data_IF_617589122371
#
_entry.id   IF_617589122371
#
_cell.length_a   1.000
_cell.length_b   1.000
_cell.length_c   1.000
_cell.angle_alpha   90.00
_cell.angle_beta   90.00
_cell.angle_gamma   90.00
#
_symmetry.space_group_name_H-M   'P 1'
#
loop_
_entity.id
_entity.type
_entity.pdbx_description
1 polymer ?
#
# COMPACT_ATOMS: atom_id res chain seq x y z
N UNK A 1 4.59 0.35 -13.41
CA UNK A 1 4.01 1.09 -12.61
C UNK A 1 4.00 2.46 -12.80
N UNK A 2 4.84 3.80 -13.20
CA UNK A 2 4.56 4.95 -14.09
C UNK A 2 3.71 4.81 -15.00
N UNK A 3 3.44 3.94 -15.79
CA UNK A 3 2.31 4.17 -16.89
C UNK A 3 0.87 3.39 -16.34
N UNK A 4 0.80 3.01 -14.96
CA UNK A 4 -0.21 2.03 -14.57
C UNK A 4 -0.61 2.91 -13.37
N UNK A 5 -0.20 4.25 -12.63
CA UNK A 5 -1.09 4.79 -11.52
C UNK A 5 -0.41 6.00 -11.83
N UNK A 6 -0.75 7.30 -10.43
CA UNK A 6 -0.61 8.38 -10.33
C UNK A 6 1.01 7.86 -9.40
N UNK A 7 2.27 8.32 -9.69
CA UNK A 7 3.13 7.78 -9.24
C UNK A 7 4.04 9.17 -8.24
N UNK A 8 3.15 10.07 -8.59
CA UNK A 8 3.67 11.22 -7.66
C UNK A 8 3.16 11.44 -6.67
N UNK A 9 1.64 10.95 -6.43
CA UNK A 9 0.82 10.70 -5.68
C UNK A 9 1.07 9.73 -4.21
N UNK A 10 1.46 8.62 -4.78
CA UNK A 10 2.06 7.25 -4.19
C UNK A 10 3.05 7.99 -3.29
N UNK A 11 3.91 8.19 -4.35
CA UNK A 11 5.60 9.05 -3.93
C UNK A 11 5.12 9.95 -2.17
N UNK A 12 4.33 10.97 -2.44
CA UNK A 12 3.67 11.61 -1.33
C UNK A 12 3.21 11.16 -0.82
N UNK A 13 2.41 9.57 -0.27
CA UNK A 13 1.92 8.69 0.72
C UNK A 13 2.95 7.88 1.38
N UNK A 14 3.92 7.66 0.56
CA UNK A 14 4.92 6.90 1.10
C UNK A 14 5.91 7.83 1.90
N UNK A 15 6.72 9.27 1.31
CA UNK A 15 6.29 10.09 2.16
C UNK A 15 6.81 10.44 3.72
N UNK A 16 5.27 10.52 3.70
CA UNK A 16 4.63 10.98 4.90
C UNK A 16 4.83 9.61 5.92
N UNK A 17 4.47 8.39 5.28
CA UNK A 17 4.87 7.10 6.09
C UNK A 17 6.12 6.81 6.69
N UNK A 18 7.43 6.76 5.78
CA UNK A 18 8.39 7.13 6.15
C UNK A 18 8.60 8.29 7.43
N UNK A 19 8.03 9.42 7.10
CA UNK A 19 8.27 10.15 8.42
C UNK A 19 7.13 9.94 9.82
N UNK A 20 6.32 9.16 9.67
CA UNK A 20 5.64 8.48 10.53
C UNK A 20 6.65 7.48 11.95
N UNK A 21 7.19 6.87 10.91
CA UNK A 21 8.30 5.37 10.82
C UNK A 21 9.18 6.01 12.03
N UNK A 22 9.97 6.95 11.35
CA UNK A 22 10.85 7.85 11.86
C UNK A 22 10.75 8.61 12.74
N UNK A 23 9.01 9.16 13.49
CA UNK A 23 8.80 9.70 14.62
C UNK A 23 8.40 8.60 15.78
N UNK A 24 8.13 7.52 15.12
CA UNK A 24 7.86 6.16 16.61
C UNK A 24 9.41 5.45 16.77
N UNK A 25 10.07 5.69 16.09
CA UNK A 25 11.66 5.19 16.67
C UNK A 25 11.92 6.57 17.28
N UNK A 26 12.26 7.39 17.19
CA UNK A 26 12.72 8.61 17.99
C UNK A 26 12.01 8.74 19.37
N UNK A 27 10.16 8.01 19.05
CA UNK A 27 9.51 8.17 20.81
C UNK A 27 9.84 7.37 21.35
N UNK A 28 10.47 6.16 20.96
CA UNK A 28 11.46 5.00 21.89
C UNK A 28 12.75 5.34 22.83
N UNK A 29 13.21 6.43 22.58
CA UNK A 29 14.48 7.29 22.53
C UNK A 29 13.84 8.44 24.17
N UNK A 30 12.62 9.02 24.00
CA UNK A 30 12.00 9.89 24.43
C UNK A 30 11.16 9.65 25.25
N UNK A 31 11.12 8.30 25.87
CA UNK A 31 10.29 7.43 26.80
C UNK A 31 8.70 8.02 26.76
N UNK A 32 8.38 7.57 25.64
CA UNK A 32 6.92 8.10 25.05
C UNK A 32 6.00 6.78 25.63
N UNK A 33 4.72 6.84 26.31
CA UNK A 33 3.80 5.94 26.42
C UNK A 33 3.82 5.12 25.88
N UNK A 34 3.60 4.06 25.98
CA UNK A 34 3.07 2.45 24.99
C UNK A 34 2.11 2.57 24.01
N UNK A 35 1.34 3.38 24.82
CA UNK A 35 -0.16 3.30 24.41
C UNK A 35 -0.10 4.36 22.68
N UNK A 36 1.04 5.55 23.27
CA UNK A 36 1.26 6.51 22.20
C UNK A 36 2.30 5.71 20.88
N UNK A 37 2.79 5.04 21.52
CA UNK A 37 3.47 4.02 20.23
C UNK A 37 2.54 3.56 19.36
N UNK A 38 1.80 2.73 20.82
CA UNK A 38 0.91 1.83 19.41
C UNK A 38 -0.09 2.83 18.76
N UNK A 39 -0.61 3.48 19.06
CA UNK A 39 -1.62 4.18 18.44
C UNK A 39 -0.68 4.77 16.59
N UNK A 40 0.29 5.34 17.23
CA UNK A 40 1.58 5.72 15.98
C UNK A 40 1.47 5.05 14.86
N UNK A 41 2.03 3.28 15.32
CA UNK A 41 2.12 2.49 14.46
C UNK A 41 0.61 1.83 14.14
N UNK A 42 -0.14 2.18 14.60
CA UNK A 42 -1.73 1.60 13.66
C UNK A 42 -1.86 3.27 13.11
N UNK A 43 -1.59 4.16 13.11
CA UNK A 43 -1.80 5.19 11.89
C UNK A 43 -0.67 4.66 10.71
N UNK A 44 0.22 4.58 10.75
CA UNK A 44 1.39 4.49 9.81
C UNK A 44 0.87 2.87 8.97
N UNK A 45 0.70 2.11 9.97
CA UNK A 45 -0.65 0.96 9.20
C UNK A 45 -1.38 1.49 8.50
N UNK A 46 -2.36 2.00 8.65
CA UNK A 46 -3.51 2.42 8.50
C UNK A 46 -3.47 3.46 6.76
N UNK A 47 -2.40 3.97 7.13
CA UNK A 47 -2.08 4.65 6.28
C UNK A 47 -0.80 3.70 4.77
N UNK A 48 -0.04 2.85 5.25
CA UNK A 48 0.81 1.97 4.64
C UNK A 48 -0.79 1.15 3.87
N UNK A 49 -2.06 0.29 4.00
CA UNK A 49 -3.22 0.02 3.68
C UNK A 49 -3.37 0.83 2.81
N UNK A 50 -4.01 2.37 2.72
CA UNK A 50 -4.14 2.98 1.85
C UNK A 50 -3.47 3.05 0.64
N UNK A 51 -2.23 3.23 0.97
CA UNK A 51 -1.15 3.57 -0.15
C UNK A 51 -1.09 2.17 -0.79
N UNK A 52 -1.33 1.10 -0.77
CA UNK A 52 -1.70 -0.67 -1.18
C UNK A 52 -3.01 -0.48 -2.09
N UNK A 53 -3.82 0.10 -1.23
CA UNK A 53 -5.95 0.57 -2.04
C UNK A 53 -5.17 1.02 -3.42
N UNK A 54 -3.90 2.46 -3.52
CA UNK A 54 -3.91 3.20 -4.66
C UNK A 54 -3.39 2.46 -5.55
N UNK A 55 -2.30 1.75 -5.27
CA UNK A 55 -1.64 0.20 -6.15
C UNK A 55 -2.60 -0.26 -6.85
N UNK A 56 -3.60 -1.27 -6.04
CA UNK A 56 -4.13 -2.00 -6.39
C UNK A 56 -5.43 -1.72 -7.20
N UNK A 57 -5.77 -0.48 -7.27
CA UNK A 57 -6.94 0.44 -7.99
C UNK A 57 -6.16 0.53 -9.37
N UNK A 58 -4.79 0.93 -9.30
CA UNK A 58 -4.25 1.55 -10.52
C UNK A 58 -3.87 0.13 -11.51
N UNK A 59 -3.30 -1.21 -10.22
CA UNK A 59 -3.45 -2.06 -11.40
C UNK A 59 -4.51 -2.89 -11.90
N UNK A 60 -5.53 -2.67 -11.69
CA UNK A 60 -6.77 -2.94 -12.05
C UNK A 60 -7.15 -2.46 -13.05
N UNK A 61 -7.44 -1.03 -13.35
CA UNK A 61 -7.69 -0.30 -13.97
C UNK A 61 -6.82 0.10 -15.43
N UNK A 62 -5.17 -0.77 -15.63
CA UNK A 62 -4.60 -0.85 -16.41
C UNK A 62 -4.06 -2.59 -16.67
N UNK A 63 -2.97 -3.14 -16.18
CA UNK A 63 -2.91 -4.32 -16.07
C UNK A 63 -3.66 -5.37 -16.04
N UNK A 64 -4.76 -5.22 -15.33
CA UNK A 64 -5.67 -6.34 -15.23
C UNK A 64 -6.41 -5.98 -16.53
N UNK A 65 -7.31 -4.49 -16.73
CA UNK A 65 -7.80 -4.23 -17.80
C UNK A 65 -7.52 -4.55 -19.19
N UNK A 66 -5.95 -4.53 -19.48
CA UNK A 66 -5.11 -4.65 -20.73
C UNK A 66 -5.19 -6.43 -21.02
N UNK A 67 -5.03 -7.24 -19.94
CA UNK A 67 -5.15 -8.20 -20.21
C UNK A 67 -6.26 -9.10 -20.26
N UNK A 68 -7.09 -8.23 -19.95
CA UNK A 68 -8.43 -8.99 -20.19
C UNK A 68 -8.54 -8.97 -21.33
N UNK A 69 -8.27 -7.43 -22.18
CA UNK A 69 -8.99 -6.79 -23.71
C UNK A 69 -8.01 -7.46 -24.31
N UNK A 70 -7.03 -8.02 -24.11
CA UNK A 70 -5.62 -8.30 -25.13
C UNK A 70 -5.03 -9.25 -24.76
N UNK A 71 -5.15 -10.00 -23.71
CA UNK A 71 -3.97 -11.31 -23.33
C UNK A 71 -5.47 -12.38 -22.69
N UNK A 72 -4.84 -13.60 -21.84
CA UNK A 72 -4.95 -14.81 -21.65
C UNK A 72 -6.06 -14.11 -20.53
N UNK A 73 -7.71 -14.12 -20.26
CA UNK A 73 -8.39 -13.38 -19.62
C UNK A 73 -8.42 -14.66 -18.12
N UNK A 74 -8.21 -15.97 -18.04
CA UNK A 74 -8.40 -16.68 -16.81
C UNK A 74 -6.87 -16.39 -16.43
N UNK A 75 -5.70 -16.63 -17.18
CA UNK A 75 -4.34 -16.13 -16.59
C UNK A 75 -4.33 -14.86 -16.02
N UNK A 76 -5.03 -13.98 -16.70
CA UNK A 76 -4.92 -12.16 -15.52
C UNK A 76 -5.71 -12.45 -14.35
N UNK A 77 -7.02 -12.73 -14.59
CA UNK A 77 -8.03 -12.94 -13.61
C UNK A 77 -6.93 -14.21 -12.22
N UNK A 78 -6.57 -15.16 -12.81
CA UNK A 78 -5.93 -15.99 -11.38
C UNK A 78 -4.81 -14.92 -10.72
N UNK A 79 -3.09 -14.69 -11.62
CA UNK A 79 -2.78 -13.77 -11.06
C UNK A 79 -2.91 -12.53 -10.16
N UNK A 80 -4.51 -11.88 -10.61
CA UNK A 80 -5.16 -10.60 -9.88
C UNK A 80 -5.56 -11.14 -8.47
N UNK A 81 -6.55 -12.58 -8.64
CA UNK A 81 -6.76 -12.90 -6.87
C UNK A 81 -5.68 -13.15 -6.30
N UNK A 82 -4.60 -13.47 -6.76
CA UNK A 82 -3.16 -14.10 -5.91
C UNK A 82 -2.91 -12.40 -5.31
N UNK A 83 -2.79 -11.48 -5.99
CA UNK A 83 -2.47 -10.02 -5.57
C UNK A 83 -3.34 -9.84 -4.57
N UNK A 84 -4.97 -9.92 -4.60
CA UNK A 84 -5.93 -9.36 -3.57
C UNK A 84 -5.33 -10.01 -2.36
N UNK A 85 -5.37 -11.22 -2.45
CA UNK A 85 -5.23 -12.75 -1.20
C UNK A 85 -3.99 -12.59 -0.59
N UNK A 86 -3.05 -11.43 -1.03
CA UNK A 86 -1.51 -11.03 -0.59
C UNK A 86 -1.84 -9.73 0.27
N UNK A 87 -2.76 -8.76 -0.20
CA UNK A 87 -2.75 -7.69 -0.17
C UNK A 87 -4.09 -7.67 1.33
N UNK A 88 -5.15 -8.55 0.96
CA UNK A 88 -5.86 -8.98 2.33
C UNK A 88 -5.44 -9.50 3.31
N UNK A 89 -4.07 -10.30 3.01
CA UNK A 89 -3.71 -10.98 4.58
C UNK A 89 -2.47 -9.97 4.83
N UNK A 90 -2.52 -8.74 4.69
CA UNK A 90 -1.52 -7.79 5.41
C UNK A 90 -2.69 -7.31 6.73
N UNK A 91 -1.73 -8.31 7.62
CA UNK A 91 -2.51 -8.12 8.92
C UNK A 91 -1.85 -6.79 10.08
#
# INVERSE_FOLDING_TARGET
MKQCMDSANLHRRLAKIIGQIQAIDRMIDEDVPCEDILSQINAAKSALNKAGQVVLEGHIKHCVKDGIEHGDADATIEKFTKAVERFANMQ
#
